data_IF_806906927962
#
_entry.id   IF_806906927962
#
_cell.length_a   1.000
_cell.length_b   1.000
_cell.length_c   1.000
_cell.angle_alpha   90.00
_cell.angle_beta   90.00
_cell.angle_gamma   90.00
#
_symmetry.space_group_name_H-M   'P 1'
#
loop_
_entity.id
_entity.type
_entity.pdbx_description
1 polymer ?
2 non-polymer ?
3 non-polymer ?
4 non-polymer ?
5 water ?
#
# COMPACT_ATOMS: atom_id res chain seq x y z
N UNK A 1 -24.60 -4.58 3.64
CA UNK A 1 -23.27 -4.21 3.12
C UNK A 1 -22.48 -3.52 4.23
N UNK A 2 -21.43 -2.78 3.86
CA UNK A 2 -20.57 -2.15 4.88
C UNK A 2 -20.95 -0.69 5.09
N UNK A 3 -21.14 -0.28 6.34
CA UNK A 3 -21.34 1.16 6.67
C UNK A 3 -20.13 1.98 6.20
N UNK A 4 -20.30 3.29 5.94
CA UNK A 4 -19.16 4.15 5.63
C UNK A 4 -18.03 4.06 6.67
N UNK A 5 -18.36 4.05 7.96
CA UNK A 5 -17.36 4.03 9.04
C UNK A 5 -16.46 2.79 8.88
N UNK A 6 -17.04 1.65 8.52
CA UNK A 6 -16.32 0.36 8.34
C UNK A 6 -15.43 0.42 7.10
N UNK A 7 -15.92 0.97 5.99
CA UNK A 7 -15.09 1.18 4.78
C UNK A 7 -13.85 1.99 5.14
N UNK A 8 -13.99 3.05 5.94
CA UNK A 8 -12.81 3.90 6.25
C UNK A 8 -11.87 3.10 7.17
N UNK A 9 -12.41 2.43 8.19
CA UNK A 9 -11.57 1.66 9.15
C UNK A 9 -10.76 0.60 8.39
N UNK A 10 -11.43 -0.18 7.56
CA UNK A 10 -10.83 -1.30 6.80
C UNK A 10 -9.79 -0.76 5.83
N UNK A 11 -10.00 0.40 5.20
CA UNK A 11 -8.92 0.88 4.29
C UNK A 11 -7.77 1.45 5.11
N UNK A 12 -8.02 2.19 6.17
CA UNK A 12 -6.93 2.70 7.06
C UNK A 12 -6.13 1.54 7.66
N UNK A 13 -6.83 0.48 8.08
CA UNK A 13 -6.17 -0.70 8.67
C UNK A 13 -5.30 -1.38 7.60
N UNK A 14 -5.83 -1.53 6.37
CA UNK A 14 -5.09 -2.18 5.26
C UNK A 14 -3.81 -1.40 4.99
N UNK A 15 -3.89 -0.07 4.86
CA UNK A 15 -2.70 0.75 4.54
C UNK A 15 -1.71 0.69 5.71
N UNK A 16 -2.17 0.82 6.95
CA UNK A 16 -1.27 0.73 8.13
C UNK A 16 -0.58 -0.63 8.20
N UNK A 17 -1.28 -1.70 7.88
CA UNK A 17 -0.66 -3.06 7.86
C UNK A 17 0.44 -3.10 6.79
N UNK A 18 0.19 -2.57 5.58
CA UNK A 18 1.24 -2.52 4.54
C UNK A 18 2.42 -1.69 5.02
N UNK A 19 2.19 -0.59 5.72
CA UNK A 19 3.27 0.30 6.20
C UNK A 19 4.16 -0.43 7.21
N UNK A 20 3.58 -1.20 8.12
CA UNK A 20 4.41 -2.01 9.05
C UNK A 20 5.35 -2.93 8.25
N UNK A 21 4.83 -3.62 7.25
CA UNK A 21 5.55 -4.65 6.45
C UNK A 21 6.56 -3.97 5.52
N UNK A 22 6.26 -2.78 5.01
CA UNK A 22 7.18 -1.96 4.20
C UNK A 22 8.37 -1.52 5.07
N UNK A 23 8.12 -1.13 6.32
CA UNK A 23 9.18 -0.70 7.24
C UNK A 23 10.12 -1.84 7.53
N UNK A 24 9.60 -3.06 7.65
CA UNK A 24 10.46 -4.23 7.92
C UNK A 24 11.37 -4.47 6.71
N UNK A 25 10.83 -4.37 5.50
CA UNK A 25 11.69 -4.56 4.30
C UNK A 25 12.73 -3.44 4.27
N UNK A 26 12.33 -2.19 4.50
CA UNK A 26 13.27 -1.03 4.46
C UNK A 26 14.39 -1.28 5.46
N UNK A 27 14.07 -1.73 6.67
CA UNK A 27 15.09 -1.98 7.72
C UNK A 27 16.11 -3.02 7.24
N UNK A 28 15.67 -4.06 6.52
CA UNK A 28 16.54 -5.21 6.17
C UNK A 28 17.32 -4.98 4.86
N UNK A 29 16.84 -4.16 3.91
CA UNK A 29 17.48 -4.11 2.56
C UNK A 29 17.93 -2.69 2.21
N UNK A 30 17.48 -1.67 2.93
CA UNK A 30 17.88 -0.27 2.64
C UNK A 30 18.77 0.26 3.77
N UNK A 31 18.36 0.15 5.03
CA UNK A 31 19.00 0.88 6.16
C UNK A 31 19.93 -0.04 6.96
N UNK A 32 19.79 -1.35 6.78
CA UNK A 32 20.56 -2.38 7.50
C UNK A 32 20.39 -2.30 9.00
N UNK A 33 19.27 -1.74 9.50
CA UNK A 33 18.93 -1.61 10.95
C UNK A 33 18.24 -2.88 11.49
N UNK A 34 18.06 -3.90 10.64
CA UNK A 34 17.59 -5.26 11.04
C UNK A 34 18.40 -6.28 10.26
N UNK A 35 18.78 -7.42 10.87
CA UNK A 35 19.48 -8.47 10.13
C UNK A 35 18.65 -8.94 8.93
N UNK A 36 19.27 -9.08 7.76
CA UNK A 36 18.59 -9.63 6.57
C UNK A 36 18.12 -11.06 6.87
N UNK A 37 16.83 -11.32 6.70
CA UNK A 37 16.23 -12.67 6.77
C UNK A 37 15.37 -12.92 5.54
N UNK A 38 15.68 -13.96 4.75
CA UNK A 38 14.95 -14.29 3.50
C UNK A 38 13.48 -14.58 3.82
N UNK A 39 13.25 -15.38 4.85
CA UNK A 39 11.92 -15.75 5.39
C UNK A 39 11.13 -14.48 5.75
N UNK A 40 11.69 -13.61 6.57
CA UNK A 40 10.98 -12.42 7.10
C UNK A 40 10.74 -11.43 5.97
N UNK A 41 11.69 -11.26 5.04
CA UNK A 41 11.51 -10.23 3.97
C UNK A 41 10.42 -10.74 3.02
N UNK A 42 10.43 -12.03 2.71
CA UNK A 42 9.41 -12.67 1.85
C UNK A 42 8.03 -12.56 2.53
N UNK A 43 7.94 -12.93 3.80
CA UNK A 43 6.67 -12.81 4.56
C UNK A 43 6.13 -11.37 4.47
N UNK A 44 6.97 -10.35 4.70
CA UNK A 44 6.55 -8.93 4.64
C UNK A 44 6.08 -8.56 3.22
N UNK A 45 6.82 -8.95 2.17
CA UNK A 45 6.44 -8.72 0.76
C UNK A 45 5.10 -9.36 0.45
N UNK A 46 4.88 -10.57 0.96
CA UNK A 46 3.64 -11.32 0.70
C UNK A 46 2.44 -10.60 1.32
N UNK A 47 2.61 -9.92 2.46
CA UNK A 47 1.47 -9.13 3.04
C UNK A 47 1.11 -7.99 2.06
N UNK A 48 2.12 -7.30 1.56
CA UNK A 48 1.91 -6.12 0.68
C UNK A 48 1.21 -6.58 -0.60
N UNK A 49 1.67 -7.66 -1.23
CA UNK A 49 1.05 -8.20 -2.46
C UNK A 49 -0.37 -8.64 -2.15
N UNK A 50 -0.58 -9.33 -1.03
CA UNK A 50 -1.92 -9.87 -0.75
C UNK A 50 -2.87 -8.70 -0.57
N UNK A 51 -2.50 -7.71 0.22
CA UNK A 51 -3.39 -6.53 0.41
C UNK A 51 -3.61 -5.78 -0.92
N UNK A 52 -2.56 -5.62 -1.73
CA UNK A 52 -2.64 -4.97 -3.05
C UNK A 52 -3.67 -5.69 -3.93
N UNK A 53 -3.80 -7.01 -3.81
CA UNK A 53 -4.75 -7.85 -4.58
C UNK A 53 -6.10 -8.02 -3.88
N UNK A 54 -6.36 -7.37 -2.73
CA UNK A 54 -7.54 -7.65 -1.86
C UNK A 54 -8.80 -6.90 -2.33
N UNK A 55 -8.74 -6.14 -3.42
CA UNK A 55 -9.94 -5.45 -3.96
C UNK A 55 -10.39 -4.29 -3.07
N UNK A 56 -9.44 -3.42 -2.72
CA UNK A 56 -9.63 -2.26 -1.80
C UNK A 56 -10.49 -1.17 -2.49
N UNK A 57 -10.76 -1.31 -3.80
CA UNK A 57 -11.72 -0.49 -4.57
C UNK A 57 -13.13 -0.56 -4.01
N UNK A 58 -13.53 -1.69 -3.44
CA UNK A 58 -14.82 -1.84 -2.75
C UNK A 58 -14.94 -0.91 -1.52
N UNK A 59 -13.83 -0.36 -1.01
CA UNK A 59 -13.84 0.48 0.23
C UNK A 59 -13.91 1.97 -0.15
N UNK A 60 -13.98 2.28 -1.44
CA UNK A 60 -13.96 3.68 -1.91
C UNK A 60 -15.32 4.05 -2.48
N UNK A 61 -16.04 4.88 -1.77
CA UNK A 61 -17.30 5.43 -2.30
C UNK A 61 -17.46 6.83 -1.76
N UNK A 62 -18.17 7.69 -2.51
CA UNK A 62 -18.35 9.08 -2.10
C UNK A 62 -18.88 9.25 -0.67
N UNK A 63 -19.72 8.34 -0.17
CA UNK A 63 -20.27 8.49 1.20
C UNK A 63 -19.21 8.23 2.28
N UNK A 64 -17.96 7.93 1.92
CA UNK A 64 -16.86 7.83 2.90
C UNK A 64 -16.11 9.14 3.07
N UNK A 65 -16.41 10.16 2.24
CA UNK A 65 -15.70 11.46 2.33
C UNK A 65 -16.02 12.09 3.69
N UNK A 66 -14.99 12.48 4.42
CA UNK A 66 -15.11 13.16 5.73
C UNK A 66 -15.50 12.22 6.88
N UNK A 67 -15.61 10.91 6.66
CA UNK A 67 -16.16 9.96 7.67
C UNK A 67 -15.02 9.43 8.54
N UNK A 68 -15.29 9.21 9.83
CA UNK A 68 -14.27 8.71 10.79
C UNK A 68 -14.24 7.19 10.71
N UNK A 69 -13.06 6.61 10.50
CA UNK A 69 -12.80 5.17 10.68
C UNK A 69 -12.15 4.97 12.03
N UNK A 70 -10.83 4.80 12.04
CA UNK A 70 -9.99 5.01 13.25
C UNK A 70 -9.87 6.51 13.50
N UNK A 71 -9.78 7.29 12.43
CA UNK A 71 -9.74 8.76 12.51
C UNK A 71 -10.40 9.29 11.24
N UNK A 72 -10.62 10.58 11.18
CA UNK A 72 -11.28 11.19 10.01
C UNK A 72 -10.52 10.83 8.72
N UNK A 73 -11.25 10.38 7.72
CA UNK A 73 -10.70 9.95 6.42
C UNK A 73 -9.85 11.07 5.86
N UNK A 74 -8.70 10.73 5.27
CA UNK A 74 -7.81 11.67 4.56
C UNK A 74 -7.97 11.56 3.04
N UNK A 75 -9.01 10.89 2.57
CA UNK A 75 -9.31 10.79 1.12
C UNK A 75 -9.75 12.16 0.59
N UNK A 76 -9.15 12.56 -0.51
CA UNK A 76 -9.56 13.84 -1.16
C UNK A 76 -10.66 13.54 -2.17
N UNK A 77 -11.58 14.48 -2.33
CA UNK A 77 -12.69 14.30 -3.27
C UNK A 77 -12.17 14.14 -4.71
N UNK A 78 -11.02 14.72 -5.05
CA UNK A 78 -10.53 14.65 -6.45
C UNK A 78 -10.28 13.18 -6.85
N UNK A 79 -10.20 12.22 -5.92
CA UNK A 79 -10.19 10.77 -6.23
C UNK A 79 -11.36 10.41 -7.15
N UNK A 80 -12.52 11.01 -6.94
CA UNK A 80 -13.74 10.70 -7.73
C UNK A 80 -13.74 11.49 -9.04
N UNK A 81 -12.89 12.51 -9.18
CA UNK A 81 -12.87 13.34 -10.41
C UNK A 81 -11.81 12.83 -11.38
N UNK A 82 -10.88 11.97 -10.93
CA UNK A 82 -9.65 11.64 -11.72
C UNK A 82 -9.55 10.13 -11.88
N UNK A 83 -10.61 9.47 -12.33
CA UNK A 83 -10.65 7.99 -12.28
C UNK A 83 -9.59 7.43 -13.24
N UNK A 84 -9.28 8.09 -14.35
CA UNK A 84 -8.19 7.59 -15.24
C UNK A 84 -6.85 7.57 -14.49
N UNK A 85 -6.58 8.62 -13.72
CA UNK A 85 -5.32 8.75 -12.96
C UNK A 85 -5.32 7.71 -11.83
N UNK A 86 -6.46 7.48 -11.18
CA UNK A 86 -6.58 6.46 -10.11
C UNK A 86 -6.31 5.07 -10.70
N UNK A 87 -6.95 4.73 -11.81
CA UNK A 87 -6.70 3.43 -12.49
C UNK A 87 -5.21 3.27 -12.83
N UNK A 88 -4.58 4.29 -13.38
CA UNK A 88 -3.13 4.21 -13.70
C UNK A 88 -2.32 3.90 -12.44
N UNK A 89 -2.56 4.65 -11.37
CA UNK A 89 -1.75 4.50 -10.14
C UNK A 89 -2.06 3.16 -9.46
N UNK A 90 -3.31 2.74 -9.39
CA UNK A 90 -3.72 1.49 -8.71
C UNK A 90 -3.15 0.27 -9.45
N UNK A 91 -3.28 0.22 -10.77
CA UNK A 91 -2.82 -0.96 -11.54
C UNK A 91 -1.31 -1.01 -11.44
N UNK A 92 -0.65 0.15 -11.45
CA UNK A 92 0.82 0.21 -11.28
C UNK A 92 1.19 -0.40 -9.92
N UNK A 93 0.47 -0.03 -8.87
CA UNK A 93 0.81 -0.47 -7.50
C UNK A 93 0.67 -2.00 -7.41
N UNK A 94 -0.41 -2.56 -7.93
CA UNK A 94 -0.65 -4.02 -7.89
C UNK A 94 0.50 -4.75 -8.62
N UNK A 95 0.86 -4.28 -9.81
CA UNK A 95 1.98 -4.83 -10.62
C UNK A 95 3.27 -4.79 -9.82
N UNK A 96 3.61 -3.65 -9.20
CA UNK A 96 4.91 -3.50 -8.47
C UNK A 96 4.88 -4.37 -7.20
N UNK A 97 3.75 -4.43 -6.51
CA UNK A 97 3.62 -5.25 -5.29
C UNK A 97 3.81 -6.74 -5.64
N UNK A 98 3.16 -7.22 -6.71
CA UNK A 98 3.29 -8.61 -7.21
C UNK A 98 4.76 -8.90 -7.48
N UNK A 99 5.45 -7.97 -8.12
CA UNK A 99 6.88 -8.15 -8.48
C UNK A 99 7.71 -8.20 -7.21
N UNK A 100 7.45 -7.33 -6.24
CA UNK A 100 8.21 -7.38 -4.97
C UNK A 100 8.09 -8.79 -4.33
N UNK A 101 6.88 -9.34 -4.20
CA UNK A 101 6.69 -10.67 -3.58
C UNK A 101 7.43 -11.75 -4.42
N UNK A 102 7.34 -11.70 -5.75
CA UNK A 102 8.11 -12.61 -6.64
C UNK A 102 9.61 -12.51 -6.33
N UNK A 103 10.19 -11.31 -6.30
CA UNK A 103 11.65 -11.11 -6.08
C UNK A 103 12.04 -11.53 -4.66
N UNK A 104 11.24 -11.20 -3.65
CA UNK A 104 11.61 -11.40 -2.23
C UNK A 104 11.62 -12.89 -1.86
N UNK A 105 11.00 -13.78 -2.64
CA UNK A 105 10.93 -15.21 -2.28
C UNK A 105 12.35 -15.82 -2.24
N UNK A 106 13.19 -15.59 -3.25
CA UNK A 106 14.59 -16.09 -3.26
C UNK A 106 15.62 -15.02 -3.64
N UNK A 107 15.21 -13.80 -3.98
CA UNK A 107 16.11 -12.70 -4.39
C UNK A 107 17.10 -12.30 -3.30
N UNK A 108 18.21 -11.73 -3.71
CA UNK A 108 19.22 -11.16 -2.81
C UNK A 108 18.81 -9.73 -2.46
N UNK A 109 19.51 -9.15 -1.51
CA UNK A 109 19.25 -7.83 -0.93
C UNK A 109 19.16 -6.77 -2.03
N UNK A 110 20.04 -6.80 -3.02
CA UNK A 110 20.07 -5.73 -4.04
C UNK A 110 18.89 -5.89 -4.99
N UNK A 111 18.54 -7.11 -5.35
CA UNK A 111 17.34 -7.35 -6.20
C UNK A 111 16.09 -6.86 -5.44
N UNK A 112 15.99 -7.25 -4.18
CA UNK A 112 14.82 -6.81 -3.36
C UNK A 112 14.79 -5.28 -3.21
N UNK A 113 15.92 -4.65 -2.97
CA UNK A 113 16.00 -3.18 -2.81
C UNK A 113 15.43 -2.52 -4.06
N UNK A 114 15.77 -3.02 -5.25
CA UNK A 114 15.28 -2.43 -6.52
C UNK A 114 13.74 -2.56 -6.61
N UNK A 115 13.22 -3.75 -6.29
CA UNK A 115 11.77 -3.97 -6.44
C UNK A 115 11.02 -3.17 -5.37
N UNK A 116 11.59 -3.05 -4.18
CA UNK A 116 11.01 -2.33 -3.03
C UNK A 116 10.90 -0.85 -3.39
N UNK A 117 11.93 -0.29 -4.03
CA UNK A 117 11.96 1.14 -4.47
C UNK A 117 10.80 1.43 -5.42
N UNK A 118 10.46 0.50 -6.32
CA UNK A 118 9.31 0.69 -7.25
C UNK A 118 7.97 0.69 -6.48
N UNK A 119 7.86 -0.17 -5.49
CA UNK A 119 6.64 -0.21 -4.65
C UNK A 119 6.54 1.10 -3.86
N UNK A 120 7.61 1.55 -3.20
CA UNK A 120 7.62 2.84 -2.47
C UNK A 120 7.16 4.00 -3.37
N UNK A 121 7.63 4.05 -4.60
CA UNK A 121 7.18 5.10 -5.56
C UNK A 121 5.69 4.97 -5.82
N UNK A 122 5.16 3.76 -5.93
CA UNK A 122 3.74 3.52 -6.24
C UNK A 122 2.87 3.97 -5.05
N UNK A 123 3.32 3.71 -3.83
CA UNK A 123 2.60 4.15 -2.60
C UNK A 123 2.54 5.70 -2.65
N UNK A 124 3.69 6.33 -2.88
CA UNK A 124 3.86 7.82 -2.83
C UNK A 124 3.02 8.50 -3.91
N UNK A 125 2.82 7.88 -5.07
CA UNK A 125 2.03 8.45 -6.17
C UNK A 125 0.60 8.84 -5.70
N UNK A 126 -0.03 8.21 -4.71
CA UNK A 126 -1.33 8.71 -4.10
C UNK A 126 -1.18 9.96 -3.18
N UNK A 127 0.02 10.38 -2.78
CA UNK A 127 0.22 11.51 -1.85
C UNK A 127 -0.06 12.85 -2.54
N UNK A 128 -0.60 13.76 -1.73
CA UNK A 128 -1.04 15.14 -2.08
C UNK A 128 -2.17 15.04 -3.11
N UNK A 129 -1.99 14.18 -4.14
CA UNK A 129 -3.05 13.85 -5.15
C UNK A 129 -4.32 13.33 -4.52
N UNK A 130 -4.32 12.17 -3.84
CA UNK A 130 -5.59 11.59 -3.35
C UNK A 130 -5.66 11.51 -1.83
N UNK A 131 -4.55 11.74 -1.13
CA UNK A 131 -4.54 11.72 0.35
C UNK A 131 -4.18 13.11 0.89
N UNK A 132 -5.00 13.64 1.78
CA UNK A 132 -4.70 14.94 2.44
C UNK A 132 -3.32 14.89 3.13
N UNK A 133 -2.48 15.93 3.01
CA UNK A 133 -1.15 15.96 3.67
C UNK A 133 -1.36 16.25 5.16
N UNK A 134 -0.35 15.96 5.98
CA UNK A 134 -0.34 16.15 7.46
C UNK A 134 1.10 16.32 7.96
X LIG B 1 -0.47 6.17 0.97
X LIG B 1 -0.88 7.18 0.25
X LIG C 1 9.25 3.17 2.09
X LIG C 1 8.43 2.67 3.17
X LIG C 1 7.13 2.92 2.80
X LIG C 1 7.15 3.09 1.30
X LIG C 1 6.08 4.00 0.69
X LIG C 1 6.56 5.42 0.46
X LIG C 1 10.46 3.21 2.00
X LIG C 1 9.00 2.08 4.25
X LIG C 1 6.04 2.98 3.55
X LIG C 1 8.46 3.64 1.09
X LIG C 1 4.91 4.00 1.49
X LIG C 1 5.52 6.36 0.72
X LIG D 1 2.40 7.76 5.75
X LIG D 1 3.69 8.25 5.35
X LIG D 1 3.89 7.81 4.07
X LIG D 1 2.88 6.75 3.76
X LIG D 1 3.57 5.39 3.74
X LIG D 1 3.46 4.67 5.07
X LIG D 1 1.74 8.07 6.71
X LIG D 1 4.44 8.98 6.21
X LIG D 1 4.80 8.18 3.19
X LIG D 1 1.96 6.83 4.87
X LIG D 1 4.94 5.55 3.40
X LIG D 1 4.74 4.40 5.62
X LIG E 1 1.75 12.77 5.47
X LIG E 1 3.04 12.39 4.91
X LIG E 1 3.23 13.18 3.80
X LIG E 1 2.03 14.05 3.60
X LIG E 1 1.36 13.63 2.31
X LIG E 1 0.01 12.96 2.52
X LIG E 1 1.15 12.30 6.42
X LIG E 1 3.79 11.40 5.48
X LIG E 1 4.24 13.21 2.92
X LIG E 1 1.21 13.78 4.75
X LIG E 1 2.23 12.74 1.60
X LIG E 1 -0.65 12.62 1.30
X LIG F 1 -1.81 4.85 1.31
X LIG F 1 -3.62 6.21 3.91
X LIG F 1 0.55 3.79 3.57
X LIG F 1 -0.53 2.83 -1.08
X LIG F 1 -4.15 6.11 -0.94
X LIG F 1 -1.60 4.98 3.40
X LIG F 1 -2.41 5.57 4.29
X LIG F 1 -1.93 5.51 5.64
X LIG F 1 -0.67 4.79 5.54
X LIG F 1 -0.57 4.54 4.11
X LIG F 1 0.32 4.41 6.60
X LIG F 1 -2.53 6.02 6.96
X LIG F 1 -3.54 4.96 7.33
X LIG F 1 -4.26 5.29 8.67
X LIG F 1 -4.12 4.56 9.65
X LIG F 1 -4.99 6.27 8.75
X LIG F 1 -0.26 3.53 1.29
X LIG F 1 0.61 3.26 2.24
X LIG F 1 1.68 2.29 1.86
X LIG F 1 1.34 1.99 0.49
X LIG F 1 0.13 2.79 0.23
X LIG F 1 2.78 1.81 2.72
X LIG F 1 2.11 1.13 -0.46
X LIG F 1 2.50 -0.19 0.11
X LIG F 1 -2.28 4.51 -0.67
X LIG F 1 -1.65 3.64 -1.49
X LIG F 1 -2.13 3.68 -2.90
X LIG F 1 -3.24 4.65 -2.83
X LIG F 1 -3.19 5.14 -1.44
X LIG F 1 -1.55 2.86 -4.03
X LIG F 1 -4.04 5.26 -3.95
X LIG F 1 -4.43 4.29 -5.02
X LIG F 1 -3.52 5.94 1.45
X LIG F 1 -4.33 6.37 0.46
X LIG F 1 -5.53 7.07 0.88
X LIG F 1 -5.37 7.14 2.31
X LIG F 1 -4.12 6.40 2.57
X LIG F 1 -6.55 7.69 -0.02
X LIG F 1 -6.33 7.75 3.27
X LIG F 1 -7.25 6.64 3.79
X LIG F 1 -8.29 7.23 4.70
X LIG F 1 -7.90 7.98 5.63
X LIG F 1 -9.46 6.94 4.54
#
# INVERSE_FOLDING_TARGET
ALKPEDKVKFRQASYTTMAWNMGKIKAMVVDGTMPFSQTQVSAAANVIAAIANSGMGALYSPDTLGVVGFKKSRLKENFFQEQDEVRKIATNFVEQANKLAEVAAMGDKDEIKAQFGEVGKACKACHEKFREEE
NO N O
ASC C1 C2 C3 C4 C5 C6 O1 O2 O3 O4 O5 O6
ASC C1 C2 C3 C4 C5 C6 O1 O2 O3 O4 O5 O6
ASC C1 C2 C3 C4 C5 C6 O1 O2 O3 O4 O5 O6
HEC FE CHA CHB CHC CHD NA C1A C2A C3A C4A CMA CAA CBA CGA O1A O2A NB C1B C2B C3B C4B CMB CAB CBB NC C1C C2C C3C C4C CMC CAC CBC ND C1D C2D C3D C4D CMD CAD CBD CGD O1D O2D
#
